data_IF_371453084874
#
_entry.id   IF_371453084874
#
_cell.length_a   1.000
_cell.length_b   1.000
_cell.length_c   1.000
_cell.angle_alpha   90.00
_cell.angle_beta   90.00
_cell.angle_gamma   90.00
#
_symmetry.space_group_name_H-M   'P 1'
#
loop_
_entity.id
_entity.type
_entity.pdbx_description
1 polymer ?
#
# COMPACT_ATOMS: atom_id res chain seq x y z
N UNK A 1 6.09 10.12 -6.42
CA UNK A 1 5.53 8.28 -6.52
C UNK A 1 5.19 8.52 -4.90
N UNK A 2 4.13 7.59 -4.52
CA UNK A 2 3.35 7.63 -3.34
C UNK A 2 4.59 6.18 -2.48
N UNK A 3 4.56 7.21 -1.24
CA UNK A 3 5.55 6.22 -0.28
C UNK A 3 4.75 5.11 0.57
N UNK A 4 3.02 5.20 0.33
CA UNK A 4 2.47 4.17 0.43
C UNK A 4 1.77 3.22 -0.18
N UNK A 5 1.98 3.53 -1.78
CA UNK A 5 1.71 2.42 -2.40
C UNK A 5 2.70 1.88 -3.15
N UNK A 6 2.95 1.12 -2.60
CA UNK A 6 4.16 0.10 -3.14
C UNK A 6 3.93 -1.77 -2.95
N UNK A 7 4.50 -2.61 -3.80
CA UNK A 7 4.10 -3.86 -3.74
C UNK A 7 3.79 -4.10 -2.87
N UNK A 8 2.78 -5.01 -2.20
CA UNK A 8 2.44 -5.93 -1.06
C UNK A 8 2.23 -7.30 -1.24
N UNK A 9 2.28 -8.11 -2.42
CA UNK A 9 1.92 -9.80 -2.50
C UNK A 9 3.50 -9.78 -2.15
N UNK A 10 3.59 -11.51 -2.07
CA UNK A 10 4.41 -12.28 -2.11
C UNK A 10 5.50 -11.54 -1.09
N UNK A 11 5.04 -11.60 0.08
CA UNK A 11 6.06 -10.89 1.30
C UNK A 11 6.51 -12.02 2.34
N UNK A 12 7.16 -12.06 3.07
CA UNK A 12 7.20 -13.21 4.40
C UNK A 12 7.74 -12.09 5.65
N UNK A 13 7.03 -11.42 6.19
CA UNK A 13 5.46 -12.00 6.39
C UNK A 13 4.99 -11.31 5.74
N UNK A 14 3.89 -11.30 6.03
CA UNK A 14 2.84 -11.15 4.38
C UNK A 14 2.39 -9.64 5.00
N UNK A 15 1.31 -8.83 3.90
CA UNK A 15 0.98 -7.47 4.45
C UNK A 15 0.10 -7.55 5.41
N UNK A 16 0.29 -6.72 6.38
CA UNK A 16 -0.84 -6.27 7.10
C UNK A 16 -1.50 -5.15 6.78
N UNK A 17 -3.24 -5.51 7.58
CA UNK A 17 -4.08 -4.99 7.20
C UNK A 17 -3.45 -3.77 7.17
N UNK A 18 -2.80 -2.64 7.99
CA UNK A 18 -2.45 -1.77 8.10
C UNK A 18 -1.82 -1.12 7.41
N UNK A 19 -0.92 -2.21 6.67
CA UNK A 19 -0.42 -1.57 5.37
C UNK A 19 -1.77 -1.41 4.28
N UNK A 20 -2.32 -2.59 3.76
CA UNK A 20 -2.83 -2.13 2.97
C UNK A 20 -4.22 -0.79 2.91
N UNK A 21 -4.44 -0.80 4.16
CA UNK A 21 -5.16 0.60 4.58
C UNK A 21 -4.36 2.09 4.64
N UNK A 22 -3.08 1.78 4.46
CA UNK A 22 -2.16 3.36 4.01
C UNK A 22 -2.42 2.94 2.60
N UNK A 23 -2.40 2.04 2.14
CA UNK A 23 -2.48 2.00 0.55
C UNK A 23 -3.60 2.77 -0.24
N UNK A 24 -4.53 1.82 0.24
CA UNK A 24 -6.28 2.63 -0.07
C UNK A 24 -6.42 4.19 0.62
N UNK A 25 -6.12 4.25 1.97
CA UNK A 25 -6.00 5.87 2.24
C UNK A 25 -4.76 6.70 0.90
N UNK A 26 -3.92 6.16 0.91
CA UNK A 26 -3.28 7.20 -0.16
C UNK A 26 -4.09 7.23 -1.29
N UNK A 27 -4.77 6.34 -2.20
CA UNK A 27 -5.11 6.18 -2.98
C UNK A 27 -6.58 7.23 -3.40
N UNK A 28 -6.73 7.14 -2.49
CA UNK A 28 -8.73 8.25 -1.84
C UNK A 28 -8.21 9.49 -1.78
N UNK A 29 -7.28 9.77 -1.22
CA UNK A 29 -6.41 11.10 -1.38
C UNK A 29 -5.95 11.68 -2.64
N UNK A 30 -5.40 10.62 -3.02
CA UNK A 30 -4.59 11.36 -4.49
C UNK A 30 -6.01 11.43 -5.55
N UNK A 31 -6.94 10.51 -5.66
CA UNK A 31 -7.87 11.05 -6.21
C UNK A 31 -8.80 12.09 -5.96
N UNK A 32 -8.85 12.09 -4.88
CA UNK A 32 -10.30 13.47 -4.36
C UNK A 32 -9.29 14.52 -4.08
N UNK A 33 -8.04 14.82 -3.87
CA UNK A 33 -7.39 15.69 -3.72
C UNK A 33 -7.82 16.00 -2.60
N UNK A 34 -8.14 15.56 -1.10
CA UNK A 34 -8.21 15.56 0.24
C UNK A 34 -7.15 15.35 1.03
N UNK A 35 -6.32 15.90 1.87
CA UNK A 35 -5.61 14.79 3.13
C UNK A 35 -6.50 14.68 3.76
N UNK A 36 -7.15 15.66 3.94
CA UNK A 36 -8.25 15.66 5.32
C UNK A 36 -9.74 15.85 4.66
N UNK A 37 -10.53 14.94 4.33
CA UNK A 37 -11.99 14.99 3.81
C UNK A 37 -12.75 16.50 4.85
N UNK A 38 -13.51 17.30 4.23
CA UNK A 38 -14.66 18.10 4.71
C UNK A 38 -16.10 17.37 5.85
N UNK A 39 -16.12 18.19 6.63
CA UNK A 39 -17.05 17.34 7.09
C UNK A 39 -18.57 16.44 6.44
N UNK A 40 -19.09 17.47 5.17
CA UNK A 40 -20.06 17.21 4.02
C UNK A 40 -19.21 15.60 3.66
N UNK A 41 -18.12 15.45 2.87
CA UNK A 41 -17.64 14.16 2.33
C UNK A 41 -16.77 13.52 3.16
N UNK A 42 -16.75 13.36 4.72
CA UNK A 42 -16.21 12.53 5.24
C UNK A 42 -16.81 10.95 5.35
N UNK A 43 -18.19 11.00 5.02
CA UNK A 43 -18.49 10.06 5.13
C UNK A 43 -18.15 8.49 3.48
N UNK A 44 -18.45 10.00 2.46
CA UNK A 44 -17.81 9.31 1.65
C UNK A 44 -16.61 8.84 0.93
N UNK A 45 -16.05 9.40 1.93
CA UNK A 45 -13.88 9.47 2.05
C UNK A 45 -14.05 8.25 2.27
N UNK A 46 -14.76 7.50 3.76
CA UNK A 46 -14.54 6.80 4.54
C UNK A 46 -14.84 5.78 4.11
N UNK A 47 -15.71 5.84 3.40
CA UNK A 47 -16.54 4.64 2.65
C UNK A 47 -15.52 4.23 1.56
N UNK A 48 -15.02 5.07 0.80
CA UNK A 48 -13.90 4.63 -0.47
C UNK A 48 -12.94 3.93 0.27
N UNK A 49 -11.73 4.53 1.27
CA UNK A 49 -10.93 3.73 2.40
C UNK A 49 -11.58 2.54 2.49
N UNK A 50 -12.58 2.28 2.82
CA UNK A 50 -12.78 0.95 3.24
C UNK A 50 -12.91 -0.18 2.24
N UNK A 51 -13.89 0.21 0.88
CA UNK A 51 -13.96 -0.23 -0.02
C UNK A 51 -12.85 -0.98 -1.14
N UNK A 52 -11.62 0.53 -0.92
CA UNK A 52 -10.64 0.08 -1.71
C UNK A 52 -9.80 -0.75 -0.82
N UNK A 53 -10.04 -0.61 0.64
CA UNK A 53 -9.04 -2.08 1.31
C UNK A 53 -9.51 -3.61 1.05
N UNK A 54 -10.91 -3.60 0.73
CA UNK A 54 -11.32 -4.59 0.84
C UNK A 54 -11.00 -5.49 -0.31
N UNK A 55 -11.43 -4.64 -1.90
CA UNK A 55 -10.74 -5.08 -2.89
C UNK A 55 -9.30 -5.49 -2.88
N UNK A 56 -8.47 -4.80 -2.11
CA UNK A 56 -6.95 -4.99 -2.28
C UNK A 56 -6.86 -6.50 -1.14
N UNK A 57 -7.22 -6.68 -0.01
CA UNK A 57 -6.85 -7.37 0.65
C UNK A 57 -7.70 -8.66 -0.55
N UNK A 58 -9.09 -8.95 -0.69
CA UNK A 58 -9.35 -9.88 -2.06
C UNK A 58 -8.03 -9.86 -3.11
N UNK A 59 -7.68 -9.47 -3.67
CA UNK A 59 -6.96 -9.57 -4.55
C UNK A 59 -5.58 -9.94 -4.41
N UNK A 60 -5.04 -9.65 -2.90
CA UNK A 60 -3.87 -10.26 -2.31
C UNK A 60 -4.07 -11.54 -2.26
N UNK A 61 -5.15 -11.69 -1.52
CA UNK A 61 -5.23 -13.46 -0.95
C UNK A 61 -5.68 -14.15 -2.43
N UNK A 62 -6.06 -13.70 -3.04
CA UNK A 62 -6.58 -14.34 -4.60
C UNK A 62 -5.62 -14.74 -5.37
N UNK A 63 -4.22 -14.05 -5.84
CA UNK A 63 -3.22 -14.18 -6.46
C UNK A 63 -2.15 -15.41 -6.22
N UNK A 64 -1.39 -16.11 -7.04
CA UNK A 64 -0.73 -17.31 -6.77
C UNK A 64 0.47 -17.08 -7.84
N UNK A 65 1.61 -17.75 -7.17
CA UNK A 65 2.70 -17.38 -7.72
C UNK A 65 3.43 -18.60 -7.49
N UNK A 66 4.34 -19.02 -7.90
CA UNK A 66 5.72 -20.39 -7.84
C UNK A 66 7.03 -19.30 -7.16
N UNK A 67 6.85 -18.23 -7.50
CA UNK A 67 7.85 -17.19 -6.95
C UNK A 67 8.27 -17.66 -5.53
N UNK A 68 9.46 -17.91 -4.89
CA UNK A 68 9.80 -17.55 -3.56
C UNK A 68 9.15 -15.88 -3.12
N UNK A 69 8.46 -16.11 -1.60
CA UNK A 69 8.23 -15.20 -1.06
C UNK A 69 9.46 -14.27 -0.66
N UNK A 70 9.23 -13.05 -1.05
CA UNK A 70 10.21 -11.91 -0.46
C UNK A 70 10.81 -11.90 0.91
N UNK A 71 11.67 -11.87 1.04
CA UNK A 71 12.34 -10.85 2.49
C UNK A 71 11.78 -9.47 2.61
N UNK A 72 11.35 -9.57 3.84
CA UNK A 72 10.85 -7.77 4.06
C UNK A 72 12.19 -7.00 4.21
N UNK A 73 12.75 -7.77 5.45
CA UNK A 73 14.12 -6.88 5.28
C UNK A 73 14.93 -6.71 4.28
N UNK A 74 15.91 -8.11 3.59
CA UNK A 74 16.08 -7.97 2.35
C UNK A 74 15.67 -6.58 1.46
N UNK A 75 14.66 -6.51 1.39
CA UNK A 75 14.22 -5.76 0.14
C UNK A 75 14.32 -4.24 0.79
N UNK A 76 14.13 -3.99 2.37
CA UNK A 76 14.49 -2.89 2.60
C UNK A 76 15.74 -2.92 2.68
N UNK A 77 16.66 -3.45 3.08
CA UNK A 77 18.06 -3.38 2.19
C UNK A 77 18.71 -3.10 1.13
N UNK A 78 17.46 -3.36 0.61
CA UNK A 78 17.90 -3.29 -1.58
C UNK A 78 17.54 -1.61 -1.48
N UNK A 79 16.62 -1.46 -1.23
CA UNK A 79 16.02 -0.25 -1.39
C UNK A 79 16.76 1.29 -0.94
N UNK A 80 17.58 0.51 0.49
CA UNK A 80 18.32 1.64 0.77
C UNK A 80 19.27 1.87 0.39
N UNK A 81 20.33 0.35 0.01
CA UNK A 81 21.57 0.64 -0.87
C UNK A 81 21.32 1.19 -2.18
N UNK A 82 19.87 1.27 -3.14
CA UNK A 82 19.40 1.71 -4.48
C UNK A 82 19.58 3.34 -4.42
N UNK A 83 19.11 3.62 -3.05
CA UNK A 83 18.99 5.04 -2.62
C UNK A 83 20.13 6.04 -2.48
N UNK A 84 21.09 5.33 -1.65
CA UNK A 84 22.52 5.72 -1.30
C UNK A 84 23.30 5.80 -2.65
N UNK A 85 23.39 4.38 -3.63
CA UNK A 85 23.72 4.83 -4.92
C UNK A 85 23.35 5.82 -5.91
N UNK A 86 22.07 6.10 -5.71
CA UNK A 86 21.61 7.82 -6.45
C UNK A 86 21.81 8.79 -6.33
N UNK A 87 22.04 8.84 -4.54
CA UNK A 87 22.88 10.43 -3.96
C UNK A 87 23.96 10.42 -3.51
N UNK A 88 24.80 9.19 -3.72
CA UNK A 88 26.38 9.22 -3.60
C UNK A 88 27.01 10.12 -4.15
#
# INVERSE_FOLDING_TARGET
MCRNIRTLFNFEPPATEDEIRASALQFVRKLSGFTHPSRANQAAFDQAVNDVSDVARRLLSSLETASPAKNREDETIKARARARARFA
#
